data_IF_608203632041
#
_entry.id   IF_608203632041
#
_cell.length_a   1.000
_cell.length_b   1.000
_cell.length_c   1.000
_cell.angle_alpha   90.00
_cell.angle_beta   90.00
_cell.angle_gamma   90.00
#
_symmetry.space_group_name_H-M   'P 1'
#
loop_
_entity.id
_entity.type
_entity.pdbx_description
1 polymer ?
#
# COMPACT_ATOMS: atom_id res chain seq x y z
N UNK A 1 -0.19 -67.32 11.20
CA UNK A 1 0.50 -66.14 11.95
C UNK A 1 0.21 -64.90 11.84
N UNK A 2 -1.38 -64.49 12.21
CA UNK A 2 -1.52 -63.06 11.45
C UNK A 2 -0.43 -62.18 12.12
N UNK A 3 -0.43 -60.83 11.30
CA UNK A 3 -0.05 -59.73 11.51
C UNK A 3 -0.55 -58.88 10.72
N UNK A 4 -1.76 -58.17 11.62
CA UNK A 4 -2.55 -56.66 11.09
C UNK A 4 -2.07 -55.72 11.17
N UNK A 5 -1.76 -55.08 10.09
CA UNK A 5 -1.19 -53.81 10.01
C UNK A 5 -2.18 -52.40 10.05
N UNK A 6 -1.32 -51.65 11.30
CA UNK A 6 -2.24 -50.66 11.87
C UNK A 6 -2.52 -49.49 11.21
N UNK A 7 -3.81 -48.74 10.53
CA UNK A 7 -3.71 -48.13 9.69
C UNK A 7 -4.36 -46.73 10.67
N UNK A 8 -2.90 -46.07 10.91
CA UNK A 8 -3.13 -44.62 11.77
C UNK A 8 -4.18 -43.66 10.49
N UNK A 9 -5.39 -43.56 10.84
CA UNK A 9 -5.80 -42.66 10.77
C UNK A 9 -5.64 -41.33 10.89
N UNK A 10 -5.40 -40.34 9.82
CA UNK A 10 -4.92 -39.24 10.11
C UNK A 10 -5.85 -38.25 10.15
N UNK A 11 -7.22 -38.24 11.34
CA UNK A 11 -8.07 -37.41 11.44
C UNK A 11 -7.11 -36.18 12.16
N UNK A 12 -6.86 -34.77 11.11
CA UNK A 12 -6.08 -33.73 11.95
C UNK A 12 -7.87 -32.96 12.23
N UNK A 13 -7.93 -33.07 13.12
CA UNK A 13 -8.80 -32.06 14.12
C UNK A 13 -8.89 -30.66 13.92
N UNK A 14 -9.01 -29.95 12.70
CA UNK A 14 -9.01 -28.44 12.94
C UNK A 14 -10.16 -27.85 14.13
N UNK A 15 -9.29 -27.40 14.98
CA UNK A 15 -9.50 -26.76 16.32
C UNK A 15 -11.10 -26.01 15.59
N UNK A 16 -12.20 -26.05 15.94
CA UNK A 16 -13.14 -25.45 15.43
C UNK A 16 -12.69 -23.96 16.37
N UNK A 17 -12.43 -23.13 15.63
CA UNK A 17 -12.19 -21.60 16.59
C UNK A 17 -13.66 -20.85 16.39
N UNK A 18 -14.17 -20.65 17.46
CA UNK A 18 -15.20 -19.44 17.32
C UNK A 18 -14.42 -18.24 16.23
N UNK A 19 -15.92 -17.99 15.68
CA UNK A 19 -15.51 -16.68 14.87
C UNK A 19 -15.50 -15.24 16.22
N UNK A 20 -14.56 -14.78 15.45
CA UNK A 20 -14.54 -13.07 16.01
C UNK A 20 -15.95 -12.49 15.33
N UNK A 21 -16.63 -11.92 16.58
CA UNK A 21 -18.01 -11.25 16.03
C UNK A 21 -17.54 -9.82 16.29
N UNK A 22 -18.14 -8.94 15.28
CA UNK A 22 -17.01 -7.29 14.82
C UNK A 22 -18.04 -6.50 13.85
N UNK A 23 -18.69 -5.43 14.29
CA UNK A 23 -19.28 -5.18 12.77
C UNK A 23 -18.76 -4.46 11.34
N UNK A 24 -17.43 -4.39 11.23
CA UNK A 24 -16.96 -4.29 9.91
C UNK A 24 -15.57 -4.89 10.32
N UNK A 25 -15.36 -5.34 9.14
CA UNK A 25 -13.56 -5.86 8.72
C UNK A 25 -12.93 -4.80 7.86
N UNK A 26 -11.73 -4.31 8.11
CA UNK A 26 -11.32 -3.40 7.10
C UNK A 26 -9.66 -4.30 6.65
N UNK A 27 -9.71 -4.33 5.34
CA UNK A 27 -8.84 -5.34 4.89
C UNK A 27 -7.45 -3.88 3.88
N UNK A 28 -6.76 -4.00 4.45
CA UNK A 28 -5.92 -3.00 4.02
C UNK A 28 -5.23 -1.71 4.92
N UNK A 29 -4.28 -1.87 5.91
CA UNK A 29 -3.85 -0.92 7.23
C UNK A 29 -2.66 0.18 6.61
N UNK A 30 -3.24 0.55 5.04
CA UNK A 30 -2.63 1.75 4.78
C UNK A 30 -3.29 3.27 5.06
N UNK A 31 -2.77 4.43 4.77
CA UNK A 31 -3.45 5.52 5.01
C UNK A 31 -5.13 5.59 4.62
N UNK A 32 -5.58 4.88 3.88
CA UNK A 32 -7.28 5.10 3.66
C UNK A 32 -7.50 3.80 4.58
N UNK A 33 -7.09 3.16 4.67
CA UNK A 33 -7.24 2.14 5.44
C UNK A 33 -7.96 2.16 7.10
N UNK A 34 -6.84 3.28 7.77
CA UNK A 34 -6.81 3.79 9.16
C UNK A 34 -7.59 4.96 8.91
N UNK A 35 -7.66 6.26 8.14
CA UNK A 35 -8.66 6.52 7.95
C UNK A 35 -9.84 6.09 8.41
N UNK A 36 -10.39 5.13 7.17
CA UNK A 36 -11.69 4.22 7.52
C UNK A 36 -12.09 3.98 8.64
N UNK A 37 -11.13 3.46 9.96
CA UNK A 37 -11.04 3.34 11.22
C UNK A 37 -11.93 4.47 12.02
N UNK A 38 -11.22 5.68 11.65
CA UNK A 38 -11.48 6.79 12.38
C UNK A 38 -13.14 7.14 12.35
N UNK A 39 -13.25 6.94 10.54
CA UNK A 39 -15.10 7.20 10.41
C UNK A 39 -15.87 6.28 10.79
N UNK A 40 -15.48 5.18 10.52
CA UNK A 40 -16.56 4.53 11.75
C UNK A 40 -16.24 4.34 13.04
N UNK A 41 -15.09 4.55 13.86
CA UNK A 41 -15.15 4.87 15.26
C UNK A 41 -16.04 5.96 15.70
N UNK A 42 -16.50 6.70 14.97
CA UNK A 42 -17.37 8.36 15.05
C UNK A 42 -18.48 7.77 15.12
N UNK A 43 -18.98 6.91 14.39
CA UNK A 43 -20.09 5.78 13.77
C UNK A 43 -20.24 4.91 14.97
N UNK A 44 -19.69 4.56 16.26
CA UNK A 44 -19.69 3.53 17.22
C UNK A 44 -20.07 1.88 16.56
N UNK A 45 -18.94 2.04 15.02
CA UNK A 45 -18.49 0.66 14.34
C UNK A 45 -17.47 0.36 15.12
N UNK A 46 -17.22 -0.67 15.83
CA UNK A 46 -16.11 -1.63 16.05
C UNK A 46 -15.57 -2.45 14.63
N UNK A 47 -14.38 -2.16 14.45
CA UNK A 47 -13.32 -2.92 13.56
C UNK A 47 -12.49 -3.55 13.86
N UNK A 48 -12.08 -4.46 13.05
CA UNK A 48 -11.01 -5.14 12.91
C UNK A 48 -10.57 -4.86 11.67
N UNK A 49 -8.97 -4.48 11.72
CA UNK A 49 -7.83 -4.34 10.50
C UNK A 49 -6.86 -5.63 9.97
N UNK A 50 -7.20 -5.95 8.61
CA UNK A 50 -6.22 -6.71 8.54
C UNK A 50 -5.47 -6.60 7.74
N UNK A 51 -4.16 -7.15 7.42
CA UNK A 51 -3.05 -6.87 6.70
C UNK A 51 -1.98 -7.73 6.29
N UNK A 52 -1.94 -8.03 5.16
CA UNK A 52 -0.42 -9.05 5.04
C UNK A 52 1.07 -8.14 5.43
N UNK A 53 0.56 -7.30 5.62
CA UNK A 53 2.48 -6.67 5.78
C UNK A 53 2.47 -6.75 7.39
N UNK A 54 3.46 -6.82 8.14
CA UNK A 54 3.82 -7.11 9.27
C UNK A 54 3.66 -5.94 10.12
N UNK A 55 3.46 -4.48 9.47
CA UNK A 55 3.52 -3.40 10.03
C UNK A 55 2.31 -2.60 9.57
N UNK A 56 1.63 -1.22 10.17
CA UNK A 56 0.54 -0.89 9.84
C UNK A 56 1.23 0.73 8.48
N UNK A 57 0.72 1.18 7.48
CA UNK A 57 0.79 2.32 7.12
C UNK A 57 1.17 1.78 5.32
N UNK A 58 0.94 0.20 5.03
CA UNK A 58 0.81 0.15 3.56
C UNK A 58 2.02 0.39 2.56
N UNK A 59 2.26 1.25 1.54
CA UNK A 59 2.85 1.26 0.68
C UNK A 59 3.63 2.57 1.58
N UNK A 60 3.37 3.68 2.46
CA UNK A 60 3.66 4.85 2.86
C UNK A 60 4.99 4.49 3.73
N UNK A 61 4.33 3.54 4.24
CA UNK A 61 5.50 2.90 5.75
C UNK A 61 6.20 1.89 4.84
N UNK A 62 6.03 1.25 3.64
CA UNK A 62 7.39 0.20 3.01
C UNK A 62 7.89 0.58 2.13
N UNK A 63 7.56 1.50 1.67
CA UNK A 63 8.08 1.87 0.25
C UNK A 63 8.69 3.18 0.50
N UNK A 64 8.26 4.48 1.42
CA UNK A 64 9.12 5.74 0.68
C UNK A 64 8.25 6.18 2.13
N UNK A 65 9.07 5.28 3.61
CA UNK A 65 8.32 6.64 4.88
C UNK A 65 8.91 7.69 5.12
N UNK A 66 10.36 7.85 4.49
CA UNK A 66 11.09 9.20 5.11
C UNK A 66 10.87 10.45 3.91
N UNK A 67 9.89 10.09 2.37
CA UNK A 67 9.39 10.53 1.48
C UNK A 67 8.68 11.81 1.71
N UNK A 68 9.00 13.14 1.23
CA UNK A 68 7.94 14.37 1.61
C UNK A 68 6.59 14.10 0.96
N UNK A 69 5.68 14.29 1.23
CA UNK A 69 4.47 13.65 1.00
C UNK A 69 3.90 15.43 1.06
N UNK A 70 3.13 16.39 -0.17
CA UNK A 70 2.56 17.76 -0.30
C UNK A 70 1.21 17.87 -0.08
N UNK A 71 0.66 16.87 -0.68
CA UNK A 71 -1.19 16.89 -0.87
C UNK A 71 -1.74 16.46 0.20
N UNK A 72 -1.24 16.45 1.08
CA UNK A 72 -2.51 15.92 2.21
C UNK A 72 -2.96 17.39 2.59
N UNK A 73 -4.06 18.06 3.51
CA UNK A 73 -4.49 18.84 3.32
C UNK A 73 -4.45 19.35 4.75
N UNK A 74 -3.72 20.91 5.07
CA UNK A 74 -3.80 20.88 6.42
C UNK A 74 -1.93 20.79 6.98
N UNK A 75 -1.79 19.95 6.13
CA UNK A 75 -0.06 19.94 6.23
C UNK A 75 0.70 20.20 5.35
N UNK A 76 2.05 21.50 5.37
CA UNK A 76 2.50 22.04 4.45
C UNK A 76 3.03 20.84 3.45
N UNK A 77 4.30 19.86 4.42
CA UNK A 77 4.55 18.40 3.85
C UNK A 77 4.08 18.05 5.68
N UNK A 78 4.42 16.59 5.54
CA UNK A 78 4.38 15.42 5.86
C UNK A 78 5.46 14.40 5.67
N UNK A 79 5.89 13.89 6.19
CA UNK A 79 6.75 12.14 5.82
C UNK A 79 5.45 11.45 5.85
N UNK A 80 6.32 9.87 4.56
CA UNK A 80 5.12 8.81 4.75
C UNK A 80 4.84 8.53 5.80
N UNK A 81 6.25 7.94 6.59
CA UNK A 81 5.97 7.66 8.25
C UNK A 81 5.43 8.72 9.01
N UNK A 82 5.60 9.77 8.71
CA UNK A 82 4.68 10.90 10.02
C UNK A 82 3.38 10.88 9.93
N UNK A 83 2.91 10.75 8.46
CA UNK A 83 1.29 10.81 8.15
C UNK A 83 0.51 9.58 8.76
N UNK A 84 1.37 8.48 8.75
CA UNK A 84 1.04 7.07 9.18
C UNK A 84 1.18 7.40 10.90
N UNK A 85 2.06 7.93 11.34
CA UNK A 85 2.01 8.23 12.94
C UNK A 85 1.02 8.98 13.63
N UNK A 86 0.32 10.55 12.71
CA UNK A 86 -0.48 10.93 13.06
C UNK A 86 -1.77 10.18 12.76
N UNK A 87 -2.15 9.47 11.66
CA UNK A 87 -3.24 8.59 11.55
C UNK A 87 -3.73 7.38 13.33
N UNK A 88 -2.66 7.02 13.49
CA UNK A 88 -2.86 5.99 14.54
C UNK A 88 -2.80 6.74 15.91
N UNK A 89 -2.64 7.56 16.17
CA UNK A 89 -2.70 8.58 17.23
C UNK A 89 -4.21 9.15 16.60
N UNK A 90 -4.32 9.19 15.75
CA UNK A 90 -6.18 9.96 15.40
C UNK A 90 -7.15 8.76 15.78
N UNK A 91 -6.66 7.26 15.43
CA UNK A 91 -7.50 6.27 15.52
C UNK A 91 -7.45 4.99 17.15
N UNK A 92 -6.44 5.94 17.76
CA UNK A 92 -6.18 5.37 19.33
C UNK A 92 -7.70 5.05 19.95
N UNK A 93 -8.02 5.96 20.00
CA UNK A 93 -9.84 6.03 20.98
C UNK A 93 -10.53 5.26 20.76
N UNK A 94 -10.49 4.91 19.72
CA UNK A 94 -11.34 3.60 18.85
C UNK A 94 -10.79 2.30 18.94
N UNK A 95 -9.56 2.01 19.77
CA UNK A 95 -8.90 0.72 19.94
C UNK A 95 -9.28 0.05 19.09
N UNK A 96 -9.15 0.02 17.38
CA UNK A 96 -9.02 -1.05 16.69
C UNK A 96 -8.25 -2.29 16.84
N UNK A 97 -8.70 -3.24 16.46
CA UNK A 97 -7.99 -4.50 17.08
C UNK A 97 -6.94 -4.86 15.05
N UNK A 98 -5.84 -4.96 15.21
CA UNK A 98 -5.04 -5.43 13.90
C UNK A 98 -4.62 -6.39 13.75
N UNK A 99 -4.50 -7.17 13.23
CA UNK A 99 -3.82 -8.45 12.48
C UNK A 99 -3.31 -8.36 11.27
N UNK A 100 -1.96 -8.46 11.66
CA UNK A 100 -0.67 -7.63 10.59
C UNK A 100 -0.53 -9.40 9.98
N UNK A 101 0.42 -9.12 9.06
CA UNK A 101 1.06 -10.05 8.76
C UNK A 101 -0.10 -11.16 8.37
N UNK A 102 -1.36 -11.39 8.10
CA UNK A 102 -2.42 -11.96 7.57
C UNK A 102 -3.04 -11.21 6.13
N UNK A 103 -3.07 -12.39 5.41
CA UNK A 103 -4.36 -12.51 4.30
C UNK A 103 -5.65 -13.04 4.12
N UNK A 104 -6.37 -12.03 4.00
CA UNK A 104 -7.82 -12.41 3.65
C UNK A 104 -7.53 -13.28 2.65
N UNK A 105 -8.22 -14.46 3.15
CA UNK A 105 -8.19 -15.54 1.89
C UNK A 105 -9.42 -15.89 0.88
N UNK A 106 -10.47 -15.57 2.19
CA UNK A 106 -12.32 -15.76 1.39
C UNK A 106 -12.94 -15.14 2.16
N UNK A 107 -13.67 -14.19 1.46
CA UNK A 107 -15.03 -13.91 1.90
C UNK A 107 -16.59 -14.35 1.36
N UNK A 108 -17.18 -14.67 2.25
CA UNK A 108 -18.34 -15.28 1.99
C UNK A 108 -19.73 -14.97 2.84
N UNK A 109 -20.24 -14.45 1.81
CA UNK A 109 -21.75 -13.80 1.98
C UNK A 109 -22.67 -14.43 2.55
N UNK A 110 -22.89 -14.30 4.22
CA UNK A 110 -24.39 -14.85 4.80
C UNK A 110 -25.41 -14.59 4.49
N UNK A 111 -25.57 -13.13 4.38
CA UNK A 111 -26.72 -12.45 4.48
C UNK A 111 -27.79 -11.98 3.46
N UNK A 112 -28.78 -11.04 3.13
CA UNK A 112 -29.38 -10.33 2.32
C UNK A 112 -28.47 -9.51 1.68
N UNK A 113 -29.52 -8.41 0.88
CA UNK A 113 -29.22 -7.52 0.08
C UNK A 113 -29.15 -6.19 1.24
N UNK A 114 -30.59 -6.52 1.55
CA UNK A 114 -31.10 -5.70 2.71
C UNK A 114 -30.16 -5.55 4.21
N UNK A 115 -30.17 -6.68 4.30
CA UNK A 115 -29.04 -7.02 6.03
C UNK A 115 -28.04 -7.79 5.27
N UNK A 116 -26.85 -7.00 4.92
CA UNK A 116 -25.73 -8.33 4.64
C UNK A 116 -24.79 -8.20 5.63
N UNK A 117 -24.47 -9.49 5.72
CA UNK A 117 -23.57 -10.37 6.63
C UNK A 117 -22.43 -11.31 5.98
N UNK A 118 -20.88 -11.31 6.73
CA UNK A 118 -20.10 -11.73 5.74
C UNK A 118 -19.24 -13.28 6.77
N UNK A 119 -18.75 -14.24 6.02
CA UNK A 119 -17.89 -14.34 6.77
C UNK A 119 -16.73 -14.59 6.31
N UNK A 120 -15.41 -13.94 6.84
CA UNK A 120 -14.32 -13.29 6.44
C UNK A 120 -13.46 -14.17 6.79
N UNK A 121 -12.53 -15.23 6.08
CA UNK A 121 -11.50 -15.85 6.79
C UNK A 121 -10.10 -15.53 6.48
N UNK A 122 -8.68 -15.76 7.14
CA UNK A 122 -7.42 -14.93 7.09
C UNK A 122 -6.61 -17.00 6.47
N UNK A 123 -5.71 -16.32 5.91
CA UNK A 123 -4.37 -17.84 5.59
C UNK A 123 -3.92 -18.14 6.79
N UNK A 124 -4.29 -17.19 7.75
CA UNK A 124 -3.88 -17.79 9.13
C UNK A 124 -4.80 -18.29 10.49
N UNK A 125 -6.13 -18.89 9.70
CA UNK A 125 -7.12 -19.62 10.04
C UNK A 125 -8.00 -18.91 10.72
N UNK A 126 -8.06 -17.63 11.27
CA UNK A 126 -8.71 -16.67 11.47
C UNK A 126 -10.37 -16.33 10.97
N UNK A 127 -11.18 -16.25 12.03
CA UNK A 127 -12.55 -16.67 10.76
C UNK A 127 -13.26 -15.16 11.67
N UNK A 128 -13.98 -14.48 10.44
CA UNK A 128 -14.75 -12.99 11.58
C UNK A 128 -16.05 -12.80 11.09
N UNK A 129 -17.33 -13.12 11.70
CA UNK A 129 -18.51 -12.32 11.13
C UNK A 129 -18.59 -10.78 10.94
N UNK A 130 -18.80 -10.21 9.83
CA UNK A 130 -19.43 -8.76 10.14
C UNK A 130 -20.26 -8.75 9.27
N UNK A 131 -20.86 -7.53 9.32
CA UNK A 131 -21.95 -7.03 8.68
C UNK A 131 -21.44 -5.89 7.39
N UNK A 132 -20.21 -5.55 7.30
CA UNK A 132 -19.62 -4.65 5.75
C UNK A 132 -17.95 -5.35 6.06
N UNK A 133 -17.62 -4.94 5.00
CA UNK A 133 -16.37 -5.52 4.73
C UNK A 133 -16.16 -4.07 3.91
N UNK A 134 -15.04 -3.19 4.37
CA UNK A 134 -13.98 -2.44 3.72
C UNK A 134 -12.76 -2.61 3.36
N UNK A 135 -12.80 -2.65 1.66
CA UNK A 135 -11.53 -3.04 1.11
C UNK A 135 -10.97 -1.50 0.75
N UNK A 136 -9.54 -1.79 1.73
CA UNK A 136 -8.70 -0.51 1.30
C UNK A 136 -6.94 -1.33 1.17
N UNK A 137 -6.87 -2.24 -0.01
CA UNK A 137 -5.97 -2.95 -0.08
C UNK A 137 -4.99 -2.33 -1.17
N UNK A 138 -5.03 -0.76 -1.65
CA UNK A 138 -4.56 -0.39 -2.61
C UNK A 138 -4.34 -0.65 -3.82
N UNK A 139 -3.31 -1.00 -4.11
CA UNK A 139 -3.25 -2.02 -5.68
C UNK A 139 -3.32 -3.26 -5.32
N UNK A 140 -3.48 -4.06 -3.96
CA UNK A 140 -3.28 -5.53 -3.86
C UNK A 140 -2.04 -5.40 -3.29
N UNK A 141 -1.65 -7.00 -2.92
CA UNK A 141 -0.09 -7.11 -2.90
C UNK A 141 1.06 -6.11 -4.07
N UNK A 142 2.03 -5.66 -3.18
CA UNK A 142 2.59 -5.04 -4.45
C UNK A 142 4.50 -5.78 -4.59
N UNK A 143 5.18 -5.99 -5.76
CA UNK A 143 6.19 -6.32 -5.46
C UNK A 143 6.95 -5.57 -6.65
N UNK A 144 8.09 -4.97 -6.40
CA UNK A 144 9.38 -3.87 -7.34
C UNK A 144 9.48 -5.12 -8.24
N UNK A 145 8.97 -4.67 -9.60
CA UNK A 145 9.50 -5.01 -10.97
C UNK A 145 10.86 -5.32 -11.28
N UNK A 146 11.22 -6.28 -10.78
CA UNK A 146 13.13 -6.38 -11.03
C UNK A 146 13.69 -6.23 -12.28
N UNK A 147 14.86 -5.74 -12.77
CA UNK A 147 15.42 -5.63 -14.17
C UNK A 147 15.57 -6.81 -14.56
N UNK A 148 15.24 -7.59 -15.60
CA UNK A 148 15.68 -8.87 -16.25
C UNK A 148 17.36 -8.52 -16.37
N UNK A 149 18.00 -8.58 -15.69
CA UNK A 149 19.27 -8.96 -15.38
C UNK A 149 19.99 -10.26 -14.39
N UNK A 150 20.48 -11.19 -15.19
CA UNK A 150 21.23 -12.13 -14.17
C UNK A 150 21.89 -12.04 -13.19
N UNK A 151 21.35 -12.38 -12.20
CA UNK A 151 22.10 -12.42 -10.89
C UNK A 151 22.00 -11.55 -9.99
N UNK A 152 21.01 -10.43 -10.74
CA UNK A 152 21.20 -9.43 -9.87
C UNK A 152 20.50 -9.36 -8.27
N UNK A 153 19.60 -10.29 -8.15
CA UNK A 153 18.88 -10.88 -6.72
C UNK A 153 20.76 -11.73 -5.74
N UNK A 154 21.39 -11.73 -6.58
CA UNK A 154 22.77 -11.66 -5.38
C UNK A 154 23.46 -10.30 -4.88
N UNK A 155 23.06 -9.26 -5.09
CA UNK A 155 23.28 -7.73 -4.50
C UNK A 155 21.53 -7.45 -3.91
N UNK A 156 20.80 -7.78 -3.59
CA UNK A 156 19.42 -7.41 -3.10
C UNK A 156 19.98 -7.24 -1.53
N UNK A 157 19.09 -6.31 -1.05
CA UNK A 157 19.17 -5.82 0.25
C UNK A 157 20.70 -4.89 1.01
N UNK A 158 21.99 -5.67 -0.35
CA UNK A 158 23.16 -5.01 0.27
C UNK A 158 23.86 -4.04 -0.61
N UNK A 159 23.47 -4.11 -2.22
CA UNK A 159 23.50 -2.82 -3.36
C UNK A 159 22.86 -2.85 -4.15
N UNK A 160 21.57 -3.73 -4.74
CA UNK A 160 20.16 -2.88 -4.83
C UNK A 160 19.21 -3.28 -3.98
N UNK A 161 18.49 -1.91 -4.31
CA UNK A 161 17.46 -1.49 -3.12
C UNK A 161 16.40 -1.28 -4.12
N UNK A 162 15.02 -1.70 -3.66
CA UNK A 162 13.60 -1.28 -4.54
C UNK A 162 12.72 -0.40 -3.72
N UNK A 163 13.16 0.35 -2.89
CA UNK A 163 12.47 1.24 -1.78
C UNK A 163 13.48 2.06 -1.08
N UNK A 164 13.34 3.04 -0.64
CA UNK A 164 14.59 3.60 -0.01
C UNK A 164 13.56 4.27 1.50
N UNK A 165 13.91 3.00 2.03
CA UNK A 165 13.43 3.10 3.75
C UNK A 165 14.20 4.32 4.66
N UNK A 166 14.81 4.49 4.33
CA UNK A 166 16.24 5.24 4.95
C UNK A 166 17.01 5.86 4.31
N UNK A 167 16.96 6.94 4.26
CA UNK A 167 18.08 8.01 3.25
C UNK A 167 19.25 8.29 3.47
N UNK A 168 19.39 7.81 5.35
CA UNK A 168 21.22 7.95 5.31
C UNK A 168 22.02 6.80 5.11
N UNK A 169 21.27 5.93 4.59
CA UNK A 169 21.71 4.49 4.51
C UNK A 169 22.52 4.26 2.85
N UNK A 170 22.47 5.72 1.72
CA UNK A 170 22.58 5.89 0.97
C UNK A 170 24.04 7.06 1.03
N UNK A 171 24.51 7.50 2.38
CA UNK A 171 25.58 8.85 2.36
C UNK A 171 26.56 8.12 2.06
N UNK A 172 27.25 8.97 1.23
CA UNK A 172 28.05 9.17 0.72
C UNK A 172 28.52 7.94 -0.12
N UNK A 173 26.97 7.08 -0.86
CA UNK A 173 27.47 6.06 -1.82
C UNK A 173 27.58 6.47 -3.04
N UNK A 174 27.74 6.23 -3.97
CA UNK A 174 27.90 6.38 -5.77
C UNK A 174 26.67 5.65 -5.95
N UNK A 175 25.22 6.76 -5.98
CA UNK A 175 24.02 6.04 -6.51
C UNK A 175 23.63 5.92 -8.21
N UNK A 176 23.30 4.60 -8.40
CA UNK A 176 22.51 4.93 -9.50
C UNK A 176 21.43 4.55 -9.80
N UNK A 177 19.83 5.68 -10.15
CA UNK A 177 19.11 5.44 -9.87
C UNK A 177 18.27 5.23 -11.46
N UNK A 178 17.12 3.98 -11.77
CA UNK A 178 17.19 3.65 -13.10
C UNK A 178 15.57 3.64 -12.83
N UNK A 179 14.66 4.97 -13.72
CA UNK A 179 13.62 4.68 -14.48
C UNK A 179 13.61 6.11 -14.65
N UNK A 180 12.00 6.46 -14.93
CA UNK A 180 11.32 7.08 -15.86
C UNK A 180 9.84 8.00 -15.25
N UNK A 181 9.50 7.61 -13.74
CA UNK A 181 8.51 7.91 -12.92
C UNK A 181 8.53 8.58 -12.07
N UNK A 182 7.40 9.42 -11.76
CA UNK A 182 7.56 10.21 -10.18
C UNK A 182 8.93 9.31 -9.22
N UNK A 183 8.68 8.29 -8.99
CA UNK A 183 9.55 7.63 -7.26
C UNK A 183 10.81 7.75 -8.46
N UNK A 184 11.43 7.84 -9.50
CA UNK A 184 12.59 7.87 -9.63
C UNK A 184 13.39 9.36 -10.13
N UNK A 185 12.59 10.08 -9.90
CA UNK A 185 12.95 11.51 -10.15
C UNK A 185 12.74 12.21 -8.63
N UNK A 186 11.84 12.10 -7.73
CA UNK A 186 11.94 12.38 -6.80
C UNK A 186 12.81 11.71 -6.08
N UNK A 187 13.11 10.22 -6.08
CA UNK A 187 14.55 9.76 -5.00
C UNK A 187 15.63 10.88 -5.63
N UNK A 188 15.85 10.78 -7.07
CA UNK A 188 17.27 11.55 -7.56
C UNK A 188 17.31 12.82 -6.74
N UNK A 189 16.04 13.50 -6.51
CA UNK A 189 16.34 15.01 -6.00
C UNK A 189 16.53 15.24 -4.34
N UNK A 190 15.73 14.18 -3.59
CA UNK A 190 16.08 13.77 -2.17
C UNK A 190 17.31 13.21 -1.97
N UNK A 191 18.21 12.13 -2.86
CA UNK A 191 19.20 11.69 -2.44
C UNK A 191 20.25 12.00 -2.87
N UNK A 192 20.29 13.43 -3.83
CA UNK A 192 21.49 14.19 -4.33
C UNK A 192 21.92 14.74 -3.29
N UNK A 193 21.48 15.43 -2.33
CA UNK A 193 22.35 15.85 -1.17
C UNK A 193 23.07 15.45 -0.20
N UNK A 194 22.85 13.83 -0.16
CA UNK A 194 23.23 12.84 0.54
C UNK A 194 24.32 11.96 0.03
N UNK A 195 24.20 11.17 -0.85
CA UNK A 195 25.17 10.45 -1.83
C UNK A 195 26.41 11.63 -2.17
N UNK A 196 27.31 10.43 -2.43
CA UNK A 196 28.29 11.57 -2.85
C UNK A 196 28.61 11.54 -4.47
N UNK A 197 27.94 10.57 -4.98
CA UNK A 197 27.53 10.21 -6.87
C UNK A 197 26.07 10.37 -6.61
N UNK A 198 25.26 10.43 -7.50
CA UNK A 198 24.06 9.92 -8.23
C UNK A 198 23.72 10.49 -9.47
N UNK A 199 23.23 9.45 -9.79
CA UNK A 199 23.13 8.77 -11.70
C UNK A 199 21.65 8.98 -11.77
N UNK A 200 21.10 9.22 -12.85
CA UNK A 200 19.94 8.62 -13.08
C UNK A 200 20.00 7.83 -14.47
N UNK A 201 19.36 6.87 -14.52
CA UNK A 201 19.45 6.34 -16.51
C UNK A 201 18.14 5.88 -16.54
N UNK A 202 17.13 5.93 -17.42
CA UNK A 202 16.13 5.95 -18.20
C UNK A 202 16.73 5.98 -20.15
N UNK A 203 15.96 5.00 -20.23
CA UNK A 203 15.49 4.13 -21.71
C UNK A 203 15.55 5.25 -22.72
N UNK A 204 15.36 6.61 -22.21
CA UNK A 204 14.41 7.27 -23.05
C UNK A 204 14.73 8.82 -22.55
N UNK A 205 14.61 10.04 -23.07
CA UNK A 205 14.46 11.73 -22.93
C UNK A 205 13.52 11.56 -23.12
N UNK A 206 12.09 10.78 -22.43
CA UNK A 206 10.71 11.58 -21.99
C UNK A 206 10.45 10.60 -20.68
N UNK A 207 9.93 11.21 -19.71
CA UNK A 207 9.48 11.15 -18.70
C UNK A 207 8.02 11.24 -18.20
N UNK A 208 7.64 9.78 -17.31
CA UNK A 208 6.06 10.13 -16.95
C UNK A 208 6.07 10.77 -15.82
N UNK A 209 7.27 11.68 -15.14
CA UNK A 209 6.85 12.34 -13.64
C UNK A 209 6.32 13.97 -13.73
N UNK A 210 6.20 14.25 -13.01
CA UNK A 210 5.48 15.45 -12.80
C UNK A 210 6.54 16.81 -13.17
N UNK A 211 6.31 17.72 -14.00
CA UNK A 211 7.14 18.79 -14.46
C UNK A 211 8.04 19.22 -14.15
N UNK A 212 7.43 19.74 -12.96
CA UNK A 212 8.55 20.34 -12.02
C UNK A 212 9.72 19.27 -11.06
N UNK A 213 9.28 18.00 -10.85
CA UNK A 213 10.20 16.76 -11.08
C UNK A 213 11.30 16.87 -12.15
N UNK A 214 11.10 17.27 -13.04
CA UNK A 214 11.82 17.02 -14.32
C UNK A 214 12.52 18.21 -14.66
N UNK A 215 11.86 19.53 -14.13
CA UNK A 215 13.22 20.76 -14.36
C UNK A 215 13.87 21.28 -13.58
N UNK A 216 13.41 20.18 -12.29
CA UNK A 216 14.40 19.82 -10.78
C UNK A 216 15.66 19.01 -11.42
N UNK A 217 15.28 17.81 -12.06
CA UNK A 217 16.34 17.12 -12.34
C UNK A 217 17.05 17.66 -13.52
N UNK A 218 16.86 18.04 -14.61
CA UNK A 218 17.04 18.59 -15.61
C UNK A 218 18.60 19.65 -15.30
N UNK A 219 18.03 20.67 -14.02
CA UNK A 219 18.98 21.78 -13.50
C UNK A 219 20.33 20.79 -12.81
N UNK A 220 20.08 19.87 -12.07
CA UNK A 220 20.61 19.56 -11.36
C UNK A 220 21.96 18.53 -12.53
N UNK A 221 21.88 18.38 -13.61
CA UNK A 221 22.11 18.16 -14.82
C UNK A 221 23.17 18.78 -15.19
N UNK A 222 22.20 20.64 -15.64
CA UNK A 222 22.89 21.12 -16.24
C UNK A 222 24.15 21.95 -15.18
N UNK A 223 24.38 22.41 -13.89
CA UNK A 223 24.63 22.33 -13.21
C UNK A 223 26.29 21.06 -12.74
N UNK A 224 26.28 20.15 -13.23
CA UNK A 224 27.37 19.09 -13.06
C UNK A 224 27.03 18.49 -11.89
N UNK A 225 25.74 18.68 -11.18
CA UNK A 225 25.53 18.18 -9.65
C UNK A 225 25.07 16.41 -9.73
N UNK A 226 24.49 16.34 -10.72
CA UNK A 226 24.24 14.76 -11.36
C UNK A 226 24.16 14.21 -12.80
N UNK A 227 24.65 12.90 -12.74
CA UNK A 227 25.06 12.25 -14.64
C UNK A 227 23.68 12.20 -14.95
N UNK A 228 23.19 12.17 -15.89
CA UNK A 228 22.38 11.23 -16.72
C UNK A 228 22.34 10.64 -18.03
N UNK A 229 21.98 9.66 -18.25
CA UNK A 229 22.52 8.55 -19.24
C UNK A 229 21.14 7.96 -19.69
N UNK A 230 21.14 7.65 -21.49
CA UNK A 230 20.52 7.27 -22.12
C UNK A 230 20.73 5.75 -22.16
N UNK A 231 20.00 4.87 -21.74
CA UNK A 231 20.14 3.49 -22.02
C UNK A 231 19.07 2.66 -21.34
N UNK A 232 19.29 0.70 -21.11
CA UNK A 232 18.77 0.18 -20.58
C UNK A 232 19.90 -0.73 -20.10
N UNK A 233 19.20 -1.11 -18.93
CA UNK A 233 20.32 -2.27 -17.79
C UNK A 233 20.38 -3.38 -18.37
N UNK A 234 21.68 -4.10 -18.85
CA UNK A 234 21.76 -5.17 -19.42
C UNK A 234 22.49 -5.98 -18.47
N UNK A 235 23.52 -5.99 -17.43
CA UNK A 235 23.76 -6.21 -16.64
C UNK A 235 24.65 -5.84 -15.23
N UNK A 236 25.10 -6.56 -14.21
CA UNK A 236 25.95 -5.99 -12.90
C UNK A 236 27.29 -6.20 -13.00
N UNK A 237 28.32 -5.66 -12.63
CA UNK A 237 29.79 -6.07 -12.38
C UNK A 237 29.98 -5.87 -10.86
N UNK A 238 30.74 -6.94 -10.12
CA UNK A 238 31.54 -6.43 -9.26
C UNK A 238 31.26 -8.19 -8.50
N UNK A 239 31.65 -8.57 -7.45
CA UNK A 239 31.92 -9.63 -6.52
C UNK A 239 30.30 -9.64 -5.48
N UNK A 240 29.42 -10.33 -5.81
CA UNK A 240 28.67 -10.08 -4.62
C UNK A 240 28.98 -10.39 -3.30
N UNK A 241 28.20 -9.56 -2.54
CA UNK A 241 27.30 -8.58 -2.46
C UNK A 241 27.69 -7.20 -2.86
N UNK A 242 28.76 -7.21 -3.29
CA UNK A 242 29.08 -5.98 -3.59
C UNK A 242 29.60 -5.50 -5.24
N UNK A 243 28.65 -4.42 -5.85
CA UNK A 243 28.36 -3.66 -7.00
C UNK A 243 29.73 -2.27 -7.00
N UNK A 244 30.11 -2.87 -8.08
CA UNK A 244 31.36 -1.99 -8.72
C UNK A 244 30.27 -1.11 -9.62
N UNK A 245 29.60 -1.68 -10.81
CA UNK A 245 28.99 -1.25 -11.83
C UNK A 245 27.91 -1.30 -12.27
N UNK A 246 27.08 -0.82 -13.30
CA UNK A 246 26.00 -0.89 -14.19
C UNK A 246 26.59 -1.18 -15.43
N UNK A 247 25.98 -2.17 -16.40
CA UNK A 247 26.56 -2.80 -17.43
C UNK A 247 25.14 -2.28 -17.99
N UNK A 248 25.28 -1.15 -19.01
CA UNK A 248 24.09 -0.58 -19.82
C UNK A 248 24.07 -0.87 -21.58
N UNK A 249 23.00 -0.34 -22.11
CA UNK A 249 23.20 -0.75 -23.65
C UNK A 249 22.68 0.59 -24.46
N UNK A 250 22.76 0.96 -25.05
CA UNK A 250 22.46 2.09 -25.91
C UNK A 250 21.21 1.80 -27.04
N UNK A 251 20.40 2.87 -27.48
CA UNK A 251 19.26 2.51 -28.84
C UNK A 251 20.42 1.94 -30.07
N UNK A 252 21.54 2.50 -29.71
CA UNK A 252 22.67 2.04 -31.12
C UNK A 252 23.62 0.66 -30.88
N UNK A 253 22.97 0.30 -29.94
CA UNK A 253 23.58 -1.09 -29.37
C UNK A 253 24.62 -1.20 -28.52
N UNK A 254 25.00 0.13 -28.64
CA UNK A 254 26.66 0.22 -27.90
C UNK A 254 26.65 0.25 -26.54
N UNK A 255 27.13 -0.58 -25.82
CA UNK A 255 27.60 -1.17 -24.73
C UNK A 255 28.55 0.06 -24.00
N UNK A 256 27.67 0.38 -22.92
CA UNK A 256 29.16 1.01 -21.60
C UNK A 256 28.77 0.65 -20.04
N UNK A 257 29.51 1.57 -19.12
CA UNK A 257 29.48 0.94 -17.80
C UNK A 257 29.26 1.86 -16.84
N UNK A 258 28.54 2.06 -15.56
CA UNK A 258 28.35 3.27 -15.01
C UNK A 258 29.17 3.37 -13.51
N UNK A 259 29.88 3.58 -13.42
CA UNK A 259 30.60 3.56 -11.75
C UNK A 259 29.10 3.38 -10.78
N UNK A 260 28.94 2.55 -9.76
CA UNK A 260 28.12 2.59 -9.02
C UNK A 260 28.22 1.78 -7.43
N UNK A 261 27.89 2.06 -6.63
CA UNK A 261 28.16 0.60 -5.53
C UNK A 261 26.75 0.36 -5.00
N UNK A 262 25.24 1.17 -5.55
CA UNK A 262 24.21 1.43 -5.05
C UNK A 262 23.22 1.14 -6.57
N UNK A 263 22.29 0.75 -6.86
CA UNK A 263 21.56 0.45 -7.72
C UNK A 263 20.22 0.89 -6.88
N UNK A 264 19.12 1.75 -7.73
CA UNK A 264 17.82 1.96 -7.01
C UNK A 264 17.14 1.99 -8.54
N UNK A 265 16.78 0.29 -8.98
CA UNK A 265 15.90 0.30 -9.94
C UNK A 265 14.04 0.40 -9.86
N UNK A 266 13.83 1.49 -9.95
CA UNK A 266 12.18 1.99 -9.74
C UNK A 266 11.45 2.03 -11.53
N UNK A 267 11.03 0.03 -11.54
CA UNK A 267 10.53 -0.06 -12.75
C UNK A 267 8.95 0.08 -12.47
N UNK A 268 8.67 0.50 -11.19
CA UNK A 268 6.88 0.55 -10.77
C UNK A 268 7.15 -0.61 -10.32
N UNK A 269 5.56 -0.98 -9.84
CA UNK A 269 5.51 -1.98 -8.90
C UNK A 269 4.38 -2.87 -9.67
N UNK A 270 4.70 -4.64 -9.73
CA UNK A 270 3.46 -5.23 -10.01
C UNK A 270 2.25 -5.28 -8.80
N UNK A 271 1.90 -5.03 -9.55
CA UNK A 271 0.40 -4.98 -8.18
C UNK A 271 -0.41 -6.51 -8.81
N UNK A 272 -1.29 -7.27 -7.74
CA UNK A 272 -1.43 -8.58 -7.58
C UNK A 272 -2.83 -8.07 -6.59
N UNK A 273 -4.27 -8.30 -6.74
CA UNK A 273 -5.23 -8.59 -6.26
C UNK A 273 -5.39 -9.90 -5.11
N UNK A 274 -4.65 -10.29 -5.77
CA UNK A 274 -4.66 -11.98 -4.81
C UNK A 274 -6.09 -12.64 -4.68
N UNK A 275 -6.30 -13.16 -3.54
CA UNK A 275 -7.62 -13.66 -3.37
C UNK A 275 -8.88 -13.07 -3.49
N UNK A 276 -8.72 -11.47 -3.95
CA UNK A 276 -9.74 -10.43 -3.81
C UNK A 276 -10.31 -10.63 -5.35
N UNK A 277 -9.69 -11.19 -6.27
CA UNK A 277 -9.59 -11.68 -7.91
C UNK A 277 -11.03 -12.72 -7.28
N UNK A 278 -11.08 -13.21 -6.85
CA UNK A 278 -11.81 -14.22 -6.40
C UNK A 278 -12.78 -14.34 -5.75
N UNK A 279 -13.65 -13.33 -5.09
CA UNK A 279 -14.31 -13.14 -4.31
C UNK A 279 -15.90 -12.70 -5.25
N UNK A 280 -15.93 -12.78 -6.29
CA UNK A 280 -17.09 -12.68 -7.31
C UNK A 280 -17.30 -11.25 -7.39
N UNK A 281 -16.52 -10.28 -7.36
CA UNK A 281 -16.71 -8.98 -7.37
C UNK A 281 -16.40 -8.47 -8.75
N UNK A 282 -17.11 -7.44 -9.81
CA UNK A 282 -17.21 -6.94 -10.73
C UNK A 282 -15.17 -6.39 -10.65
N UNK A 283 -14.98 -6.48 -11.78
CA UNK A 283 -13.38 -6.41 -11.67
C UNK A 283 -13.52 -5.51 -13.01
N UNK A 284 -12.92 -4.03 -13.05
CA UNK A 284 -12.46 -3.37 -14.57
C UNK A 284 -10.81 -3.24 -14.50
N UNK A 285 -10.15 -4.16 -15.44
CA UNK A 285 -8.78 -3.89 -15.35
C UNK A 285 -8.17 -4.35 -14.14
N UNK A 286 -8.37 -5.16 -13.55
CA UNK A 286 -7.87 -5.03 -11.81
C UNK A 286 -8.21 -4.12 -10.42
N UNK A 287 -9.11 -3.22 -11.21
CA UNK A 287 -9.56 -2.50 -10.01
C UNK A 287 -11.43 -2.68 -10.03
N UNK A 288 -11.98 -2.63 -8.46
CA UNK A 288 -13.41 -2.55 -8.53
C UNK A 288 -14.21 -1.60 -8.53
N UNK A 289 -14.41 -1.61 -9.71
CA UNK A 289 -16.28 -0.19 -9.77
C UNK A 289 -17.02 -0.40 -8.43
N UNK A 290 -17.11 0.83 -7.83
CA UNK A 290 -18.22 1.03 -6.93
C UNK A 290 -18.91 2.42 -7.37
N UNK A 291 -20.07 2.35 -6.83
CA UNK A 291 -21.15 3.55 -6.70
C UNK A 291 -20.25 4.93 -5.58
N UNK A 292 -20.27 5.99 -6.43
CA UNK A 292 -19.11 7.11 -5.76
C UNK A 292 -20.01 7.99 -4.97
N UNK A 293 -21.48 7.82 -4.94
CA UNK A 293 -22.66 7.83 -3.34
C UNK A 293 -22.19 7.19 -2.15
N UNK A 294 -21.56 6.10 -2.47
CA UNK A 294 -21.15 5.41 -0.76
C UNK A 294 -20.19 4.56 -0.82
N UNK A 295 -19.49 4.22 -2.02
CA UNK A 295 -18.28 3.60 -2.50
C UNK A 295 -18.36 1.90 -2.11
N UNK A 296 -19.93 1.35 -2.12
CA UNK A 296 -20.63 0.29 -2.49
C UNK A 296 -20.09 -0.22 -3.57
N UNK A 297 -19.70 -1.85 -3.66
CA UNK A 297 -19.71 -2.55 -4.63
C UNK A 297 -20.64 -2.85 -5.06
N UNK A 298 -20.63 -3.93 -6.31
CA UNK A 298 -21.65 -4.69 -6.88
C UNK A 298 -22.25 -5.56 -5.94
N UNK A 299 -21.75 -5.93 -4.84
CA UNK A 299 -22.05 -6.71 -3.68
C UNK A 299 -22.57 -5.51 -2.28
N UNK A 300 -23.57 -5.93 -1.89
CA UNK A 300 -24.22 -5.01 -0.87
C UNK A 300 -23.28 -5.11 0.57
N UNK A 301 -23.19 -4.57 1.15
CA UNK A 301 -21.87 -4.66 2.26
C UNK A 301 -20.74 -4.82 1.76
N UNK A 302 -20.42 -5.12 0.75
CA UNK A 302 -18.70 -4.69 0.63
C UNK A 302 -18.80 -3.54 -0.09
N UNK A 303 -17.35 -2.70 0.60
CA UNK A 303 -17.04 -1.59 0.02
C UNK A 303 -16.17 -1.79 -0.47
N UNK A 304 -15.06 -0.28 -1.45
CA UNK A 304 -13.71 -0.62 -1.89
C UNK A 304 -13.37 1.08 -2.01
N UNK A 305 -12.56 1.52 -1.47
CA UNK A 305 -11.85 2.89 -1.24
C UNK A 305 -10.30 2.96 -1.28
N UNK A 306 -9.96 3.94 -1.94
CA UNK A 306 -8.35 4.10 -2.09
C UNK A 306 -8.10 3.39 -3.31
N UNK A 307 -7.13 3.45 -3.52
CA UNK A 307 -6.54 2.98 -5.36
C UNK A 307 -7.14 1.65 -6.01
N UNK A 308 -7.55 0.82 -4.85
CA UNK A 308 -7.97 -0.46 -5.38
C UNK A 308 -9.65 -0.05 -6.39
N UNK A 309 -10.24 1.28 -5.91
CA UNK A 309 -11.35 1.48 -6.62
C UNK A 309 -11.13 2.23 -7.65
N UNK A 310 -12.92 1.70 -8.53
CA UNK A 310 -12.30 2.96 -9.77
C UNK A 310 -13.39 3.09 -10.10
N UNK A 311 -14.17 4.59 -10.58
CA UNK A 311 -15.11 5.53 -10.87
C UNK A 311 -14.74 6.13 -11.29
N UNK A 312 -15.61 7.32 -12.48
CA UNK A 312 -15.38 8.19 -13.63
C UNK A 312 -14.91 9.29 -12.66
N UNK A 313 -13.53 9.90 -12.91
CA UNK A 313 -12.81 11.27 -12.59
C UNK A 313 -12.46 10.70 -11.45
N UNK A 314 -11.63 9.00 -11.01
CA UNK A 314 -11.09 8.56 -10.03
C UNK A 314 -9.31 9.48 -9.74
N UNK A 315 -9.13 9.94 -9.03
CA UNK A 315 -7.54 10.27 -8.85
C UNK A 315 -6.97 9.38 -7.84
N UNK A 316 -5.88 9.00 -8.04
CA UNK A 316 -5.07 7.59 -6.49
C UNK A 316 -4.04 8.72 -6.23
N UNK A 317 -4.97 9.45 -5.51
CA UNK A 317 -4.71 10.39 -4.12
C UNK A 317 -5.12 9.71 -2.74
N UNK A 318 -4.18 9.76 -1.93
CA UNK A 318 -4.46 9.42 -0.35
C UNK A 318 -5.79 10.63 0.07
N UNK A 319 -5.59 11.55 -0.18
CA UNK A 319 -6.54 12.40 0.18
C UNK A 319 -8.31 12.17 -0.77
N UNK A 320 -8.02 11.72 -1.76
CA UNK A 320 -9.26 10.89 -2.36
C UNK A 320 -9.85 9.80 -1.86
N UNK A 321 -8.67 8.90 -1.06
CA UNK A 321 -9.47 7.91 -0.29
C UNK A 321 -9.69 8.21 0.96
N UNK A 322 -9.40 9.29 1.90
CA UNK A 322 -10.16 9.72 2.31
C UNK A 322 -11.53 10.18 2.63
N UNK A 323 -11.75 10.71 1.64
CA UNK A 323 -12.98 11.36 0.87
C UNK A 323 -14.13 9.88 0.79
N UNK A 324 -13.66 8.98 0.55
CA UNK A 324 -14.16 7.63 -0.19
C UNK A 324 -14.36 7.15 1.21
N UNK A 325 -13.84 6.71 2.21
CA UNK A 325 -13.65 6.59 3.38
C UNK A 325 -15.26 7.07 4.29
N UNK A 326 -15.15 8.33 4.62
CA UNK A 326 -15.78 9.09 5.19
C UNK A 326 -17.46 8.86 4.32
N UNK A 327 -17.89 8.40 3.09
CA UNK A 327 -19.09 8.30 2.51
C UNK A 327 -19.34 7.26 2.74
N UNK A 328 -18.38 6.03 2.44
CA UNK A 328 -18.59 4.35 2.76
C UNK A 328 -18.84 4.09 4.12
N UNK A 329 -18.29 4.95 5.30
CA UNK A 329 -18.96 5.01 6.84
C UNK A 329 -20.33 5.26 6.88
N UNK A 330 -20.82 6.44 6.55
CA UNK A 330 -21.99 6.41 6.48
C UNK A 330 -23.17 5.53 5.92
N UNK A 331 -23.09 5.08 4.92
CA UNK A 331 -23.28 3.59 4.56
C UNK A 331 -23.29 2.52 5.55
N UNK A 332 -22.40 1.83 5.86
CA UNK A 332 -21.48 1.08 6.75
C UNK A 332 -22.84 1.40 8.06
N UNK A 333 -22.57 2.32 8.23
CA UNK A 333 -23.91 2.78 9.47
C UNK A 333 -25.20 2.37 9.24
N UNK A 334 -25.54 2.23 8.13
CA UNK A 334 -27.21 1.99 7.98
C UNK A 334 -27.10 0.21 8.18
N UNK A 335 -26.44 -0.50 7.75
CA UNK A 335 -26.31 -1.71 8.03
C UNK A 335 -25.99 -2.30 9.27
N UNK A 336 -25.01 -1.87 10.10
CA UNK A 336 -24.79 -1.90 11.45
C UNK A 336 -26.21 -1.79 11.91
N UNK A 337 -26.74 -0.69 12.10
CA UNK A 337 -27.48 0.22 13.41
C UNK A 337 -29.21 -0.01 12.20
N UNK A 338 -29.58 -0.40 11.36
CA UNK A 338 -30.54 -0.08 10.66
C UNK A 338 -31.92 0.45 11.20
N UNK A 339 -32.24 0.50 12.57
CA UNK A 339 -33.16 0.76 13.58
C UNK A 339 -32.26 2.68 14.04
N UNK A 340 -31.25 2.92 13.98
CA UNK A 340 -30.71 4.01 14.70
C UNK A 340 -30.83 5.18 13.30
N UNK A 341 -31.60 6.30 13.43
CA UNK A 341 -31.33 7.30 12.52
C UNK A 341 -30.04 7.88 12.52
N UNK A 342 -29.21 7.86 11.45
CA UNK A 342 -28.26 8.92 11.38
C UNK A 342 -28.10 10.18 11.35
N UNK A 343 -27.84 10.74 12.39
CA UNK A 343 -28.00 12.34 12.57
C UNK A 343 -26.20 12.75 12.20
N UNK A 344 -26.61 13.51 11.39
CA UNK A 344 -25.30 14.34 11.00
C UNK A 344 -24.84 15.50 12.73
N UNK A 345 -23.80 15.02 12.72
CA UNK A 345 -23.06 15.96 13.96
C UNK A 345 -21.40 16.59 13.35
N UNK A 346 -21.45 17.49 13.86
CA UNK A 346 -20.19 18.37 13.70
C UNK A 346 -19.25 17.79 14.55
N UNK A 347 -18.06 17.32 14.39
CA UNK A 347 -17.08 16.48 15.49
C UNK A 347 -17.19 17.67 16.74
N UNK A 348 -16.80 19.12 16.39
CA UNK A 348 -16.81 19.99 17.28
C UNK A 348 -18.16 20.17 18.62
N UNK A 349 -19.50 19.61 18.02
CA UNK A 349 -20.26 19.76 18.78
C UNK A 349 -20.42 18.55 19.67
N UNK A 350 -19.60 17.41 19.23
CA UNK A 350 -20.81 15.72 19.82
C UNK A 350 -19.88 15.67 20.90
N UNK A 351 -20.42 15.44 22.13
CA UNK A 351 -20.13 15.24 23.41
C UNK A 351 -19.57 13.92 23.32
N UNK A 352 -20.07 12.71 23.19
CA UNK A 352 -19.91 11.39 22.82
C UNK A 352 -18.56 11.39 22.39
N UNK A 353 -17.89 12.17 21.17
CA UNK A 353 -16.87 12.00 20.09
C UNK A 353 -15.96 13.03 21.25
N UNK A 354 -16.05 13.82 22.03
CA UNK A 354 -15.12 14.60 22.96
C UNK A 354 -14.94 13.93 23.99
N UNK A 355 -16.25 12.96 24.42
CA UNK A 355 -15.48 12.10 25.68
C UNK A 355 -14.62 11.06 24.77
N UNK A 356 -14.66 10.11 23.52
CA UNK A 356 -13.98 9.45 23.23
C UNK A 356 -12.61 10.38 22.87
N UNK A 357 -12.55 11.59 22.75
CA UNK A 357 -11.15 11.99 22.30
C UNK A 357 -10.32 12.41 23.52
N UNK A 358 -10.86 12.28 24.87
CA UNK A 358 -10.32 12.99 26.01
C UNK A 358 -10.14 14.23 26.39
N UNK A 359 -11.22 15.12 24.95
CA UNK A 359 -11.03 16.71 25.38
C UNK A 359 -12.49 17.31 25.86
N UNK A 360 -13.11 16.78 26.72
CA UNK A 360 -14.41 16.86 27.09
C UNK A 360 -14.17 17.30 28.66
#
# INVERSE_FOLDING_TARGET
MSGAGDQMSANGHMRDIAPIETDAVIIGAGPVGLFAVFELGLLDIKTHVIDILPMVGGQCAELYPEKPIYDIPAFPVVTGQGLIDNLMQQIAPFDPAFHLGEMVSAVESLGSAEAPSFRVETDAGKVFHCKAVVIAAGGGSFLPRKPPVPKIAEYEESSVFYAVREIERFRGRNVLIVGGGDSALDWVINLQPVAARIALMHRRDAFRAAPDSVNKMRALVETGAMDFHLGQITGVKGDAPDLEAVVARRDDGTSFEIPCDTLLPFFGLSMKLGPIADWGLNLDQQLIPVDTEKFETSTPGIFAIGDINTYPGKLKLILSGFHEGALAAQKVHRYVHPDKRLTFEHSTSSPSLHKKLGVA
#
